data_IF_231990665122
#
_entry.id   IF_231990665122
#
_cell.length_a   1.000
_cell.length_b   1.000
_cell.length_c   1.000
_cell.angle_alpha   90.00
_cell.angle_beta   90.00
_cell.angle_gamma   90.00
#
_symmetry.space_group_name_H-M   'P 1'
#
loop_
_entity.id
_entity.type
_entity.pdbx_description
1 polymer ?
#
# COMPACT_ATOMS: atom_id res chain seq x y z
N UNK A 1 -1.71 -9.84 2.57
CA UNK A 1 -1.76 -8.80 3.38
C UNK A 1 -1.43 -8.48 4.95
N UNK A 2 -0.72 -7.85 5.21
CA UNK A 2 -0.38 -7.26 6.65
C UNK A 2 -0.47 -6.20 6.60
N UNK A 3 -0.29 -5.89 8.38
CA UNK A 3 -0.69 -4.22 8.95
C UNK A 3 0.53 -4.63 9.71
N UNK A 4 1.69 -3.45 9.84
CA UNK A 4 2.74 -3.69 11.05
C UNK A 4 2.31 -2.19 11.40
N UNK A 5 3.53 -1.80 12.34
CA UNK A 5 4.16 -0.47 13.08
C UNK A 5 5.58 -0.27 12.69
N UNK A 6 6.17 0.40 11.58
CA UNK A 6 7.55 0.27 11.53
C UNK A 6 8.17 1.55 12.51
N UNK A 7 7.76 3.11 12.55
CA UNK A 7 8.20 3.81 13.27
C UNK A 7 6.90 4.70 13.73
N UNK A 8 7.31 5.65 15.01
CA UNK A 8 6.73 6.12 15.73
C UNK A 8 5.22 6.67 15.24
N UNK A 9 4.67 4.99 15.81
CA UNK A 9 3.16 4.78 15.71
C UNK A 9 2.38 5.00 14.16
N UNK A 10 3.39 5.39 13.11
CA UNK A 10 2.78 5.20 11.70
C UNK A 10 2.27 3.31 11.69
N UNK A 11 1.30 3.25 11.25
CA UNK A 11 0.73 2.01 10.37
C UNK A 11 1.18 1.60 8.82
N UNK A 12 1.64 1.56 8.89
CA UNK A 12 1.52 0.24 7.51
C UNK A 12 0.93 -0.52 6.71
N UNK A 13 0.87 -0.73 5.85
CA UNK A 13 0.15 -2.20 5.05
C UNK A 13 1.29 -2.41 4.06
N UNK A 14 1.30 -3.92 3.66
CA UNK A 14 2.31 -4.26 3.23
C UNK A 14 1.75 -5.82 2.23
N UNK A 15 2.31 -6.38 1.18
CA UNK A 15 1.88 -7.65 0.39
C UNK A 15 3.17 -7.90 -0.28
N UNK A 16 3.29 -9.60 -0.50
CA UNK A 16 3.72 -9.90 -1.27
C UNK A 16 2.53 -10.79 -2.37
N UNK A 17 3.50 -10.56 -3.83
CA UNK A 17 2.02 -11.65 -4.62
C UNK A 17 2.90 -11.70 -6.22
N UNK A 18 2.78 -13.38 -6.30
CA UNK A 18 3.45 -14.05 -7.29
C UNK A 18 3.81 -13.24 -8.65
N UNK A 19 4.80 -13.17 -9.63
CA UNK A 19 4.92 -12.67 -10.85
C UNK A 19 3.38 -13.79 -11.55
N UNK A 20 3.29 -14.71 -11.67
CA UNK A 20 2.21 -15.14 -12.15
C UNK A 20 0.72 -14.63 -12.02
N UNK A 21 0.17 -13.92 -10.95
CA UNK A 21 -0.69 -13.30 -10.67
C UNK A 21 -0.72 -11.91 -10.74
N UNK A 22 0.32 -11.58 -11.48
CA UNK A 22 0.71 -10.03 -11.75
C UNK A 22 -0.57 -9.24 -12.21
N UNK A 23 -0.91 -8.25 -12.54
CA UNK A 23 -1.76 -7.47 -13.85
C UNK A 23 -3.58 -7.74 -13.26
N UNK A 24 -3.66 -9.08 -12.53
CA UNK A 24 -5.03 -9.75 -12.28
C UNK A 24 -5.66 -8.83 -11.60
N UNK A 25 -5.47 -7.57 -10.92
CA UNK A 25 -6.18 -7.23 -9.60
C UNK A 25 -5.75 -7.71 -8.08
N UNK A 26 -5.81 -8.69 -8.30
CA UNK A 26 -5.65 -9.45 -7.10
C UNK A 26 -5.00 -8.34 -5.60
N UNK A 27 -3.83 -7.98 -5.84
CA UNK A 27 -3.29 -7.29 -5.04
C UNK A 27 -4.42 -5.70 -4.42
N UNK A 28 -5.21 -5.21 -5.78
CA UNK A 28 -6.26 -4.10 -5.22
C UNK A 28 -7.44 -4.73 -4.69
N UNK A 29 -8.00 -5.69 -4.93
CA UNK A 29 -8.99 -6.54 -4.34
C UNK A 29 -9.20 -6.92 -2.60
N UNK A 30 -7.64 -7.82 -2.43
CA UNK A 30 -6.74 -8.06 -1.50
C UNK A 30 -7.23 -6.84 -0.24
N UNK A 31 -6.55 -5.78 -0.88
CA UNK A 31 -6.33 -4.60 -0.05
C UNK A 31 -7.89 -4.04 0.34
N UNK A 32 -8.57 -3.50 -0.65
CA UNK A 32 -10.41 -3.23 -0.52
C UNK A 32 -10.45 -4.16 0.60
N UNK A 33 -10.43 -5.31 0.60
CA UNK A 33 -10.95 -6.24 1.88
C UNK A 33 -10.56 -6.07 3.14
N UNK A 34 -9.00 -5.98 3.28
CA UNK A 34 -8.60 -5.74 4.19
C UNK A 34 -8.35 -4.25 4.85
N UNK A 35 -8.69 -3.22 4.41
CA UNK A 35 -9.01 -2.44 4.39
C UNK A 35 -9.91 -1.98 5.75
N UNK A 36 -11.41 -2.56 5.84
CA UNK A 36 -12.09 -2.31 6.67
C UNK A 36 -11.69 -3.23 8.25
N UNK A 37 -10.79 -4.10 8.13
CA UNK A 37 -10.43 -4.47 9.24
C UNK A 37 -9.17 -4.01 10.05
N UNK A 38 -8.79 -2.89 9.65
CA UNK A 38 -7.66 -1.82 10.16
C UNK A 38 -8.50 -0.54 10.06
N UNK A 39 -9.27 -0.20 11.42
CA UNK A 39 -9.71 0.99 11.45
C UNK A 39 -9.12 2.66 11.89
N UNK A 40 -7.81 1.92 12.37
CA UNK A 40 -6.41 3.09 12.36
C UNK A 40 -6.25 4.17 11.19
N UNK A 41 -6.45 5.26 11.28
CA UNK A 41 -5.91 6.21 10.31
C UNK A 41 -4.92 7.31 10.99
N UNK A 42 -4.14 7.65 10.19
CA UNK A 42 -3.54 7.13 8.66
C UNK A 42 -3.18 6.08 8.76
N UNK A 43 -3.50 5.45 7.29
CA UNK A 43 -2.57 4.35 7.20
C UNK A 43 -1.52 4.54 6.16
N UNK A 44 -0.38 4.08 5.47
CA UNK A 44 0.73 4.19 4.65
C UNK A 44 1.07 3.30 4.06
N UNK A 45 1.43 3.50 3.06
CA UNK A 45 1.51 2.29 1.96
C UNK A 45 3.12 2.81 1.02
N UNK A 46 4.04 1.98 1.43
CA UNK A 46 5.59 2.43 0.74
C UNK A 46 5.68 1.31 -0.19
N UNK A 47 6.18 1.88 -1.66
CA UNK A 47 7.07 1.21 -3.02
C UNK A 47 8.05 2.26 -3.64
N UNK A 48 8.78 1.28 -3.65
CA UNK A 48 9.73 1.54 -4.68
C UNK A 48 9.30 2.41 -6.52
N UNK A 49 9.78 3.28 -6.27
CA UNK A 49 9.46 4.49 -7.60
C UNK A 49 9.13 3.66 -8.93
N UNK A 50 10.37 2.65 -9.09
CA UNK A 50 9.62 1.85 -10.41
C UNK A 50 8.70 0.30 -10.35
N UNK A 51 8.17 0.46 -9.05
CA UNK A 51 7.04 -0.55 -8.89
C UNK A 51 5.94 -0.48 -9.34
N UNK A 52 5.37 0.26 -10.71
CA UNK A 52 3.94 0.85 -10.86
C UNK A 52 3.24 0.13 -10.85
N UNK A 53 3.15 -1.39 -10.65
CA UNK A 53 1.99 -2.35 -10.04
C UNK A 53 2.00 -1.80 -8.60
N UNK A 54 2.13 -1.67 -7.63
CA UNK A 54 1.95 -1.24 -6.37
C UNK A 54 1.20 0.33 -6.14
N UNK A 55 1.84 0.72 -7.22
CA UNK A 55 1.43 2.35 -6.71
C UNK A 55 0.29 2.53 -7.40
N UNK A 56 -0.41 1.43 -8.34
CA UNK A 56 -1.70 1.10 -8.78
C UNK A 56 -2.49 0.72 -8.21
N UNK A 57 -2.32 0.02 -6.99
CA UNK A 57 -2.38 -0.74 -5.95
C UNK A 57 -2.72 0.36 -4.85
N UNK A 58 -2.32 1.00 -4.83
CA UNK A 58 -2.72 2.50 -3.61
C UNK A 58 -3.49 3.29 -3.67
N UNK A 59 -3.24 4.05 -5.15
CA UNK A 59 -4.09 5.08 -5.71
C UNK A 59 -5.17 4.11 -5.91
N UNK A 60 -5.37 3.46 -6.35
CA UNK A 60 -7.35 2.13 -6.74
C UNK A 60 -7.80 2.71 -5.60
N UNK A 61 -6.61 2.40 -4.27
CA UNK A 61 -7.43 2.22 -2.77
C UNK A 61 -7.83 3.01 -1.73
N UNK A 62 -7.58 4.81 -2.94
CA UNK A 62 -7.42 5.45 -2.03
C UNK A 62 -6.62 6.10 -1.80
N UNK A 63 -5.18 5.92 -1.54
CA UNK A 63 -4.16 6.35 -1.11
C UNK A 63 -3.47 7.27 -1.74
N UNK A 64 -3.46 8.34 -1.19
CA UNK A 64 -2.51 9.63 -1.61
C UNK A 64 -0.93 9.26 -1.58
N UNK A 65 -0.23 9.89 -2.86
CA UNK A 65 1.11 10.05 -2.77
C UNK A 65 1.49 11.24 -1.76
N UNK A 66 2.38 11.19 -0.45
CA UNK A 66 2.58 12.10 0.51
C UNK A 66 4.08 12.44 0.03
N UNK A 67 5.07 11.57 -0.37
CA UNK A 67 6.31 11.82 -0.25
C UNK A 67 7.19 11.04 -1.25
N UNK A 68 8.31 11.31 -1.66
CA UNK A 68 8.85 10.57 -2.25
C UNK A 68 10.67 10.65 -1.86
N UNK A 69 11.20 9.97 -1.09
CA UNK A 69 12.59 10.04 -0.84
C UNK A 69 13.52 8.55 -1.50
N UNK A 70 14.59 8.70 -1.82
CA UNK A 70 15.62 8.41 -3.01
C UNK A 70 15.28 7.00 -3.27
N UNK A 71 14.03 7.47 -4.15
CA UNK A 71 12.86 6.79 -5.00
C UNK A 71 12.34 5.33 -4.36
N UNK A 72 12.09 5.91 -3.34
CA UNK A 72 10.75 5.25 -2.28
C UNK A 72 9.89 6.15 -2.25
N UNK A 73 8.46 5.70 -2.87
CA UNK A 73 7.15 6.57 -2.53
C UNK A 73 6.37 6.65 -1.16
N UNK A 74 6.12 7.27 -0.61
CA UNK A 74 5.53 7.04 0.39
C UNK A 74 3.87 7.74 0.04
N UNK A 75 2.91 6.93 0.45
CA UNK A 75 1.41 6.86 0.00
C UNK A 75 0.85 7.03 1.49
N UNK A 76 -0.15 7.87 1.77
CA UNK A 76 -1.12 8.23 2.98
C UNK A 76 -2.96 7.94 2.65
N UNK A 77 -3.80 7.12 3.78
CA UNK A 77 -4.54 6.80 3.11
C UNK A 77 -4.87 7.21 4.40
N UNK A 78 -6.43 8.52 4.75
CA UNK A 78 -7.37 9.54 5.65
C UNK A 78 -8.05 8.38 6.44
#
# INVERSE_FOLDING_TARGET
>A
MCSFVKDADEREVGYQLGNAFWGKGIATQALQLFLPLIPLRPLYGLTPAHNIGSQKVLTRCGFMLMDEHEGLLKYKLI
#
